data_IF_808964376344
#
_entry.id   IF_808964376344
#
_cell.length_a   1.000
_cell.length_b   1.000
_cell.length_c   1.000
_cell.angle_alpha   90.00
_cell.angle_beta   90.00
_cell.angle_gamma   90.00
#
_symmetry.space_group_name_H-M   'P 1'
#
loop_
_entity.id
_entity.type
_entity.pdbx_description
1 polymer ?
#
# COMPACT_ATOMS: atom_id res chain seq x y z
N UNK A 1 4.63 -17.07 4.39
CA UNK A 1 5.65 -16.94 3.68
C UNK A 1 5.51 -15.21 3.18
N UNK A 2 6.20 -14.27 3.84
CA UNK A 2 6.34 -12.92 3.81
C UNK A 2 5.54 -12.21 2.41
N UNK A 3 4.97 -11.92 1.60
CA UNK A 3 5.05 -11.40 0.54
C UNK A 3 5.58 -10.11 0.53
N UNK A 4 6.15 -10.23 -0.67
CA UNK A 4 6.92 -8.82 -1.27
C UNK A 4 6.20 -8.22 -2.45
N UNK A 5 6.04 -6.30 -1.76
CA UNK A 5 5.52 -5.83 -2.63
C UNK A 5 6.22 -4.46 -3.40
N UNK A 6 6.57 -4.37 -4.46
CA UNK A 6 7.09 -3.15 -4.96
C UNK A 6 6.40 -1.84 -4.58
N UNK A 7 7.15 -1.32 -4.00
CA UNK A 7 6.95 -0.06 -4.09
C UNK A 7 7.64 1.27 -4.79
N UNK A 8 7.45 2.16 -5.28
CA UNK A 8 8.04 3.10 -5.59
C UNK A 8 7.92 4.63 -5.08
N UNK A 9 9.35 5.01 -4.50
CA UNK A 9 9.37 6.36 -3.96
C UNK A 9 10.09 7.09 -4.78
N UNK A 10 10.11 8.35 -4.82
CA UNK A 10 10.17 9.54 -5.47
C UNK A 10 9.92 11.03 -5.24
N UNK A 11 10.69 11.62 -5.56
CA UNK A 11 10.46 13.31 -4.82
C UNK A 11 9.89 13.84 -5.98
N UNK A 12 8.90 14.83 -6.54
CA UNK A 12 7.83 15.80 -6.88
C UNK A 12 9.16 16.97 -6.58
N UNK A 13 9.89 17.29 -7.93
CA UNK A 13 10.94 18.40 -7.90
C UNK A 13 10.19 19.55 -7.88
N UNK A 14 8.98 19.31 -8.51
CA UNK A 14 8.16 20.84 -8.46
C UNK A 14 7.11 21.32 -7.52
N UNK A 15 6.53 20.36 -6.31
CA UNK A 15 5.99 20.12 -4.87
C UNK A 15 6.87 20.24 -3.90
N UNK A 16 8.22 20.24 -4.05
CA UNK A 16 9.46 19.43 -3.49
C UNK A 16 8.75 18.52 -2.26
N UNK A 17 8.28 17.80 -2.56
CA UNK A 17 8.13 16.86 -1.19
C UNK A 17 8.21 15.49 -2.42
N UNK A 18 8.15 14.27 -0.88
CA UNK A 18 8.07 12.75 -1.14
C UNK A 18 6.97 12.05 -1.63
N UNK A 19 6.74 11.49 -2.54
CA UNK A 19 5.83 10.47 -2.84
C UNK A 19 6.08 8.91 -3.12
N UNK A 20 4.77 8.56 -2.92
CA UNK A 20 4.73 6.90 -3.52
C UNK A 20 3.75 5.97 -4.29
N UNK A 21 4.08 4.96 -4.62
CA UNK A 21 3.29 4.19 -5.64
C UNK A 21 3.23 2.54 -4.92
N UNK A 22 2.40 1.81 -5.12
CA UNK A 22 1.79 0.51 -4.56
C UNK A 22 1.11 -0.09 -5.82
N UNK A 23 2.24 -0.22 -6.86
CA UNK A 23 1.26 -0.70 -8.14
C UNK A 23 0.25 -1.73 -7.76
N UNK A 24 0.30 -2.79 -7.54
CA UNK A 24 0.17 -4.04 -7.49
C UNK A 24 -1.77 -3.93 -6.38
N UNK A 25 -1.13 -3.07 -5.87
CA UNK A 25 -2.55 -2.22 -4.55
C UNK A 25 -3.32 -1.03 -5.66
N UNK A 26 -2.68 -0.11 -6.09
CA UNK A 26 -3.47 0.92 -6.68
C UNK A 26 -2.96 1.79 -6.03
N UNK A 27 -2.31 1.68 -4.88
CA UNK A 27 -2.08 2.77 -3.69
C UNK A 27 -1.03 3.58 -4.67
N UNK A 28 -1.41 5.25 -4.66
CA UNK A 28 -0.33 6.19 -4.77
C UNK A 28 -0.92 7.51 -3.73
N UNK A 29 0.64 7.96 -2.76
CA UNK A 29 0.09 8.54 -2.00
C UNK A 29 1.80 10.00 -2.19
N UNK A 30 1.49 10.93 -0.67
CA UNK A 30 2.41 11.42 -0.85
C UNK A 30 2.42 13.42 -0.20
N UNK A 31 3.04 13.75 -0.72
CA UNK A 31 2.93 15.13 0.14
C UNK A 31 3.68 15.27 1.42
N UNK A 32 5.13 14.07 1.64
CA UNK A 32 5.45 14.22 2.91
C UNK A 32 6.65 14.84 2.22
N UNK A 33 7.43 15.56 3.27
CA UNK A 33 8.39 16.10 3.63
C UNK A 33 10.12 15.62 3.53
N UNK A 34 10.54 14.23 4.34
CA UNK A 34 11.37 13.61 3.84
C UNK A 34 10.84 11.78 2.96
N UNK A 35 11.62 11.48 2.66
CA UNK A 35 11.80 10.25 2.24
C UNK A 35 11.22 9.27 3.01
N UNK A 36 11.75 8.82 4.18
CA UNK A 36 11.68 8.19 5.53
C UNK A 36 10.05 8.39 5.83
N UNK A 37 9.51 9.82 5.51
CA UNK A 37 8.27 9.65 5.86
C UNK A 37 7.16 9.21 4.99
N UNK A 38 7.21 9.46 3.46
CA UNK A 38 6.56 8.87 2.76
C UNK A 38 6.80 6.92 3.05
N UNK A 39 8.29 7.17 3.11
CA UNK A 39 7.99 5.04 2.89
C UNK A 39 7.31 4.85 4.50
N UNK A 40 7.01 5.45 5.46
CA UNK A 40 6.10 4.90 6.64
C UNK A 40 4.68 5.57 6.21
N UNK A 41 4.46 6.51 5.89
CA UNK A 41 2.96 6.52 5.14
C UNK A 41 2.60 5.46 3.87
N UNK A 42 3.39 5.27 3.38
CA UNK A 42 3.24 3.90 2.57
C UNK A 42 3.01 2.81 3.08
N UNK A 43 3.89 2.44 4.29
CA UNK A 43 3.47 1.25 4.90
C UNK A 43 1.87 1.29 5.65
N UNK A 44 1.44 2.35 6.18
CA UNK A 44 0.77 3.02 6.80
C UNK A 44 -0.89 2.45 5.93
N UNK A 45 -0.54 3.18 4.51
CA UNK A 45 -1.64 2.68 3.45
C UNK A 45 -1.82 1.34 2.71
N UNK A 46 -0.29 0.81 3.24
CA UNK A 46 -0.87 -0.95 2.66
C UNK A 46 -1.59 -1.72 3.74
N UNK A 47 -0.83 -1.26 4.87
CA UNK A 47 -1.80 -2.25 6.37
C UNK A 47 -3.13 -1.32 6.25
N UNK A 48 -3.28 -0.40 5.95
CA UNK A 48 -5.03 0.04 5.45
C UNK A 48 -5.91 -1.01 4.62
N UNK A 49 -5.06 -0.89 3.43
CA UNK A 49 -5.52 -1.41 2.17
C UNK A 49 -6.07 -2.95 2.08
N UNK A 50 -4.97 -3.69 2.84
CA UNK A 50 -5.00 -4.73 3.47
C UNK A 50 -5.92 -5.48 4.35
N UNK A 51 -6.02 -4.63 5.55
CA UNK A 51 -7.02 -4.70 6.75
C UNK A 51 -8.55 -4.93 6.43
N UNK A 52 -8.76 -3.73 5.05
CA UNK A 52 -10.25 -3.52 4.66
C UNK A 52 -10.63 -2.79 5.49
N UNK A 53 -11.94 -2.43 5.49
CA UNK A 53 -12.99 -1.58 6.36
C UNK A 53 -14.19 -3.02 7.46
N UNK A 54 -14.05 -3.27 8.26
CA UNK A 54 -14.99 -3.78 9.09
C UNK A 54 -16.38 -3.50 8.59
N UNK A 55 -16.56 -2.78 7.92
CA UNK A 55 -18.11 -1.87 7.66
C UNK A 55 -18.14 -2.73 6.51
N UNK A 56 -17.28 -2.75 5.42
CA UNK A 56 -17.40 -2.96 4.13
C UNK A 56 -17.49 -4.49 3.76
N UNK A 57 -17.52 -5.05 4.99
CA UNK A 57 -17.80 -7.37 4.91
C UNK A 57 -19.56 -7.34 5.01
N UNK A 58 -19.86 -8.16 4.47
CA UNK A 58 -21.49 -8.76 4.72
C UNK A 58 -21.33 -9.96 5.68
N UNK A 59 -22.21 -9.43 6.79
CA UNK A 59 -21.71 -10.48 8.16
C UNK A 59 -22.51 -11.77 7.81
N UNK A 60 -23.43 -11.69 6.53
CA UNK A 60 -23.88 -13.09 5.91
C UNK A 60 -23.39 -14.13 5.15
N UNK A 61 -22.52 -13.38 4.66
CA UNK A 61 -21.43 -14.14 3.63
C UNK A 61 -20.63 -15.47 4.08
N UNK A 62 -20.01 -16.23 3.15
CA UNK A 62 -19.28 -17.65 4.19
C UNK A 62 -17.58 -16.91 3.84
N UNK A 63 -16.79 -16.59 4.84
CA UNK A 63 -16.17 -16.15 4.54
C UNK A 63 -14.48 -17.23 4.57
N UNK A 64 -13.56 -17.21 3.47
CA UNK A 64 -12.06 -18.28 3.33
C UNK A 64 -11.42 -17.40 3.69
N UNK A 65 -10.56 -17.92 4.24
CA UNK A 65 -9.17 -17.38 4.29
C UNK A 65 -7.77 -17.76 3.12
N UNK A 66 -7.34 -17.19 2.22
CA UNK A 66 -6.80 -18.24 1.02
C UNK A 66 -4.97 -17.52 1.27
N UNK A 67 -4.27 -18.42 1.40
CA UNK A 67 -2.58 -18.39 1.29
C UNK A 67 -1.99 -17.82 0.08
N UNK A 68 -1.87 -16.55 -0.24
CA UNK A 68 -1.83 -16.38 -1.40
C UNK A 68 0.10 -15.74 -2.02
N UNK A 69 0.53 -16.25 -2.46
CA UNK A 69 2.07 -16.08 -3.00
C UNK A 69 1.94 -15.28 -3.93
N UNK A 70 2.74 -14.36 -4.09
CA UNK A 70 3.13 -13.09 -5.24
C UNK A 70 4.26 -12.78 -5.51
N UNK A 71 4.39 -12.78 -6.79
CA UNK A 71 5.55 -11.98 -7.23
C UNK A 71 5.73 -10.48 -7.83
N UNK A 72 6.97 -9.30 -7.45
CA UNK A 72 6.46 -8.42 -8.19
C UNK A 72 6.76 -8.46 -8.96
N UNK A 73 6.14 -7.37 -10.19
CA UNK A 73 6.83 -7.73 -11.23
C UNK A 73 7.82 -6.32 -11.21
N UNK A 74 8.71 -7.31 -12.58
CA UNK A 74 10.02 -6.85 -12.63
C UNK A 74 10.34 -5.04 -13.01
#
# INVERSE_FOLDING_TARGET
MMSVLRVELFLDEEAGNWHYRVPALHINGGGTSTREDAEQDCLAAIAFALEGDPRDYDSEAETLNLDVSVQPAA
#
